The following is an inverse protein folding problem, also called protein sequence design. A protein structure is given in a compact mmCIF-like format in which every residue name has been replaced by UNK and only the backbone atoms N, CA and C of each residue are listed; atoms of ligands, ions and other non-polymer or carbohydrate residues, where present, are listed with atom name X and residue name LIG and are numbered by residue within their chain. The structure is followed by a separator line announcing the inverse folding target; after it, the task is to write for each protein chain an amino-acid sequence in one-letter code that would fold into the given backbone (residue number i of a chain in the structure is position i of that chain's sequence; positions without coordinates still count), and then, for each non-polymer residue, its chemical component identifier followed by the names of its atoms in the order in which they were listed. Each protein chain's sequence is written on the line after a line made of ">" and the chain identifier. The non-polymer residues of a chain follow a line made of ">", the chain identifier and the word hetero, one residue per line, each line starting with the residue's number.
data_IF_539657513391
#
_entry.id   IF_539657513391
#
_cell.length_a   1.000
_cell.length_b   1.000
_cell.length_c   1.000
_cell.angle_alpha   90.00
_cell.angle_beta   90.00
_cell.angle_gamma   90.00
#
_symmetry.space_group_name_H-M   'P 1'
#
loop_
_entity.id
_entity.type
_entity.pdbx_description
1 polymer ?
#
# COMPACT_ATOMS: atom_id res chain seq x y z
N UNK A 1 2.98 16.54 -35.61
CA UNK A 1 3.25 15.30 -35.34
C UNK A 1 2.88 14.99 -33.71
N UNK A 2 1.22 14.78 -33.11
CA UNK A 2 1.05 15.05 -31.56
C UNK A 2 1.66 13.79 -30.98
N UNK A 3 2.21 14.11 -30.20
CA UNK A 3 2.88 12.90 -29.14
C UNK A 3 2.17 12.48 -28.25
N UNK A 4 1.39 11.63 -27.65
CA UNK A 4 0.47 11.36 -26.66
C UNK A 4 1.27 10.70 -25.69
N UNK A 5 1.96 11.34 -24.84
CA UNK A 5 2.38 10.18 -24.00
C UNK A 5 1.58 8.98 -23.11
N UNK A 6 1.69 8.28 -23.00
CA UNK A 6 0.83 7.11 -22.95
C UNK A 6 0.10 7.32 -21.38
N UNK A 7 -1.68 6.87 -21.88
CA UNK A 7 -1.62 7.20 -20.37
C UNK A 7 -1.86 6.74 -18.91
N UNK A 8 -1.45 7.26 -17.61
CA UNK A 8 -1.36 5.83 -17.22
C UNK A 8 -2.25 5.87 -15.89
N UNK A 9 -2.90 4.35 -16.45
CA UNK A 9 -4.12 3.42 -16.01
C UNK A 9 -4.10 3.78 -14.19
N UNK A 10 -5.20 4.24 -13.82
CA UNK A 10 -4.83 4.75 -12.45
C UNK A 10 -6.02 3.32 -11.90
N UNK A 11 -5.56 2.73 -10.90
CA UNK A 11 -6.44 1.82 -10.26
C UNK A 11 -7.55 2.07 -9.40
N UNK A 12 -8.42 2.29 -9.27
CA UNK A 12 -9.07 2.86 -8.21
C UNK A 12 -10.27 1.68 -7.66
N UNK A 13 -10.01 1.72 -6.27
CA UNK A 13 -11.00 0.74 -5.25
C UNK A 13 -12.36 1.48 -5.50
N UNK A 14 -13.34 1.08 -5.90
CA UNK A 14 -14.64 1.06 -5.90
C UNK A 14 -15.64 0.64 -5.69
N UNK A 15 -15.40 -0.67 -6.11
CA UNK A 15 -15.84 -2.16 -5.65
C UNK A 15 -15.39 -3.44 -5.07
N UNK A 16 -15.93 -4.65 -5.26
CA UNK A 16 -15.55 -6.17 -4.89
C UNK A 16 -14.40 -6.40 -6.46
N UNK A 17 -14.51 -5.84 -7.58
CA UNK A 17 -14.26 -6.40 -8.91
C UNK A 17 -12.97 -5.23 -9.17
N UNK A 18 -13.10 -4.19 -8.59
CA UNK A 18 -11.42 -3.76 -8.44
C UNK A 18 -10.32 -4.26 -7.46
N UNK A 19 -10.93 -4.96 -6.64
CA UNK A 19 -10.26 -5.86 -5.84
C UNK A 19 -8.65 -6.27 -5.51
N UNK A 20 -8.73 -6.94 -6.23
CA UNK A 20 -7.91 -7.80 -6.68
C UNK A 20 -6.53 -7.01 -7.75
N UNK A 21 -7.11 -6.60 -8.34
CA UNK A 21 -5.78 -5.37 -9.13
C UNK A 21 -5.23 -4.48 -7.89
N UNK A 22 -6.36 -3.34 -7.27
CA UNK A 22 -5.86 -2.92 -5.98
C UNK A 22 -5.06 -3.38 -5.34
N UNK A 23 -5.54 -4.29 -4.73
CA UNK A 23 -4.40 -5.25 -3.52
C UNK A 23 -3.05 -5.32 -4.06
N UNK A 24 -3.24 -5.46 -5.30
CA UNK A 24 -1.68 -5.93 -5.60
C UNK A 24 -1.08 -4.83 -5.58
N UNK A 25 -1.66 -3.64 -6.02
CA UNK A 25 -0.66 -2.10 -6.64
C UNK A 25 -0.35 -1.65 -5.15
N UNK A 26 -1.31 -1.72 -3.89
CA UNK A 26 -1.25 -1.44 -2.32
C UNK A 26 0.24 -2.58 -1.91
N UNK A 27 0.28 -3.98 -2.18
CA UNK A 27 0.62 -4.96 -1.62
C UNK A 27 2.48 -4.93 -2.60
N UNK A 28 2.51 -4.52 -3.88
CA UNK A 28 3.56 -4.12 -4.50
C UNK A 28 4.17 -2.57 -3.87
N UNK A 29 3.92 -1.57 -3.81
CA UNK A 29 4.34 -0.55 -3.21
C UNK A 29 4.42 -0.79 -1.78
N UNK A 30 4.09 -1.47 -1.06
CA UNK A 30 4.23 -1.78 0.45
C UNK A 30 6.05 -2.65 0.48
N UNK A 31 5.38 -3.93 -0.37
CA UNK A 31 6.82 -4.54 -0.27
C UNK A 31 8.45 -3.24 -1.46
N UNK A 32 8.06 -2.28 -2.36
CA UNK A 32 9.09 -1.71 -2.70
C UNK A 32 9.57 -1.25 -1.41
N UNK A 33 8.94 -1.23 -1.07
CA UNK A 33 9.39 0.16 0.14
C UNK A 33 9.88 -1.02 1.49
N UNK A 34 9.86 -2.01 1.47
CA UNK A 34 9.87 -2.83 2.78
C UNK A 34 9.23 -1.97 3.71
N UNK A 35 8.02 -2.42 3.84
CA UNK A 35 7.13 -2.24 5.02
C UNK A 35 6.20 -3.20 4.66
N UNK A 36 5.77 -4.19 3.92
CA UNK A 36 4.50 -5.04 3.92
C UNK A 36 4.22 -5.38 4.84
N UNK A 37 5.57 -6.44 5.66
CA UNK A 37 5.13 -6.98 6.89
C UNK A 37 4.70 -6.62 8.32
N UNK A 38 5.00 -5.01 8.28
CA UNK A 38 4.62 -4.30 9.09
C UNK A 38 2.73 -3.79 8.98
N UNK A 39 2.14 -3.68 7.73
CA UNK A 39 0.95 -3.86 7.38
C UNK A 39 0.12 -4.93 6.80
N UNK A 40 0.64 -5.79 6.67
CA UNK A 40 0.18 -6.96 6.19
C UNK A 40 -1.33 -7.25 6.86
N UNK A 41 -2.35 -7.22 6.10
CA UNK A 41 -3.88 -7.43 6.52
C UNK A 41 -4.07 -8.91 7.28
N UNK A 42 -3.32 -9.95 6.15
CA UNK A 42 -3.64 -11.62 6.25
C UNK A 42 -3.09 -11.54 7.24
N UNK A 43 -1.66 -11.15 8.14
CA UNK A 43 -1.14 -11.46 10.09
C UNK A 43 -2.15 -10.84 10.81
N UNK A 44 -2.06 -11.80 11.68
CA UNK A 44 -2.93 -11.19 12.85
C UNK A 44 -1.76 -9.93 13.75
N UNK A 45 -3.03 -9.09 14.35
CA UNK A 45 -1.97 -7.99 14.56
C UNK A 45 -0.89 -8.16 15.79
N UNK A 46 -1.19 -9.04 16.55
CA UNK A 46 0.00 -9.10 17.54
C UNK A 46 1.13 -10.39 16.95
N UNK A 47 1.07 -10.44 15.69
CA UNK A 47 2.17 -11.41 14.88
C UNK A 47 2.49 -10.11 14.12
N UNK A 48 2.64 -8.88 14.18
CA UNK A 48 2.96 -8.00 13.13
C UNK A 48 3.96 -7.20 13.78
N UNK A 49 5.16 -7.21 12.95
CA UNK A 49 6.67 -6.49 13.52
C UNK A 49 6.26 -4.88 14.12
N UNK A 50 7.00 -4.77 15.90
CA UNK A 50 6.95 -3.34 16.19
C UNK A 50 7.68 -2.59 14.93
N UNK A 51 6.73 -1.39 14.79
CA UNK A 51 7.72 -0.71 14.47
C UNK A 51 9.08 -0.39 15.61
N UNK A 52 10.06 0.00 15.10
CA UNK A 52 11.36 0.45 15.85
C UNK A 52 10.92 1.30 16.67
N UNK A 53 11.32 1.86 18.01
CA UNK A 53 11.63 3.25 18.61
C UNK A 53 12.42 4.02 17.64
N UNK A 54 11.88 5.25 18.33
CA UNK A 54 12.65 6.27 17.88
C UNK A 54 13.81 6.13 18.85
N UNK A 55 15.41 6.10 18.45
CA UNK A 55 16.17 5.94 19.32
C UNK A 55 16.74 7.50 20.11
N UNK A 56 17.61 7.05 21.14
CA UNK A 56 17.73 8.12 22.15
C UNK A 56 19.18 8.70 21.43
N UNK A 57 19.45 10.47 21.54
CA UNK A 57 20.40 10.65 20.81
C UNK A 57 21.61 10.21 21.99
N UNK A 58 23.01 9.91 21.92
CA UNK A 58 23.46 9.69 22.73
C UNK A 58 24.38 11.19 23.37
N UNK A 59 24.59 11.33 24.62
CA UNK A 59 25.06 12.47 25.27
C UNK A 59 26.52 12.75 24.99
N UNK A 60 26.62 13.91 24.69
CA UNK A 60 28.23 14.34 24.57
C UNK A 60 29.12 14.53 25.67
N UNK A 61 29.78 13.41 25.63
CA UNK A 61 30.77 13.25 26.26
C UNK A 61 31.84 14.05 26.10
N UNK A 62 32.20 14.80 27.17
CA UNK A 62 33.60 15.72 26.81
C UNK A 62 34.58 15.29 27.44
N UNK A 63 34.72 14.54 27.67
CA UNK A 63 35.90 13.57 27.67
C UNK A 63 36.76 13.15 26.27
N UNK A 64 38.03 13.80 26.37
CA UNK A 64 38.75 12.62 25.07
C UNK A 64 39.07 11.40 24.79
N UNK A 65 38.82 10.37 25.75
CA UNK A 65 39.04 9.44 26.34
C UNK A 65 37.67 8.56 26.00
N UNK A 66 36.83 9.15 25.72
CA UNK A 66 35.34 8.64 25.19
C UNK A 66 35.15 8.96 24.21
N UNK A 67 35.33 9.42 23.29
CA UNK A 67 35.28 10.40 21.92
C UNK A 67 34.73 9.34 21.23
N UNK A 68 35.75 8.11 20.77
CA UNK A 68 35.29 7.08 19.90
C UNK A 68 34.61 6.42 20.35
N UNK A 69 33.90 5.94 21.56
CA UNK A 69 33.17 5.63 21.99
C UNK A 69 31.69 6.09 21.80
N UNK A 70 31.46 7.10 22.18
CA UNK A 70 30.78 8.34 21.68
C UNK A 70 30.00 8.35 20.14
N UNK A 71 31.41 8.37 19.16
CA UNK A 71 31.02 8.08 17.88
C UNK A 71 31.07 6.88 17.88
N UNK A 72 31.28 5.87 17.96
CA UNK A 72 30.43 4.13 17.93
C UNK A 72 28.70 4.56 17.89
N UNK A 73 28.56 4.91 19.04
CA UNK A 73 27.14 5.06 19.73
C UNK A 73 26.05 5.93 18.56
N UNK A 74 26.67 6.99 18.13
CA UNK A 74 26.36 7.84 17.17
C UNK A 74 26.25 7.69 15.73
N UNK A 75 26.84 6.41 15.45
CA UNK A 75 27.00 5.81 13.91
C UNK A 75 25.23 4.67 14.55
N UNK A 76 25.47 3.79 15.73
CA UNK A 76 24.47 3.42 15.99
C UNK A 76 23.13 3.85 16.22
N UNK A 77 23.07 5.03 17.06
CA UNK A 77 21.99 5.99 16.80
C UNK A 77 21.39 6.18 15.02
N UNK A 78 22.46 6.62 14.58
CA UNK A 78 22.01 7.26 12.87
C UNK A 78 21.45 5.97 12.14
N UNK A 79 22.08 4.84 12.43
CA UNK A 79 21.11 3.69 11.54
C UNK A 79 20.01 3.57 11.97
N UNK A 80 20.04 3.52 13.59
CA UNK A 80 18.72 3.05 13.99
C UNK A 80 17.70 4.30 13.86
N UNK A 81 18.16 5.35 13.45
CA UNK A 81 17.10 6.19 13.53
C UNK A 81 16.52 6.29 11.90
N UNK A 82 17.57 6.35 10.68
CA UNK A 82 17.15 6.11 9.75
C UNK A 82 16.43 4.26 9.31
N UNK A 83 16.27 3.77 10.18
CA UNK A 83 15.57 2.27 9.98
C UNK A 83 14.20 2.39 10.66
N UNK A 84 14.27 3.42 11.46
CA UNK A 84 12.83 4.21 12.14
C UNK A 84 12.26 5.02 11.01
N UNK A 85 12.81 5.64 10.72
CA UNK A 85 12.51 6.54 9.79
C UNK A 85 11.71 6.57 7.87
N UNK A 86 12.68 5.26 7.57
CA UNK A 86 12.42 4.48 6.60
C UNK A 86 11.27 3.65 6.72
N UNK A 87 10.95 2.69 7.72
CA UNK A 87 9.91 2.55 7.55
C UNK A 87 8.23 3.48 8.30
N UNK A 88 8.38 4.72 8.93
CA UNK A 88 7.45 5.58 8.90
C UNK A 88 7.28 6.12 8.03
N UNK A 89 8.27 6.50 7.18
CA UNK A 89 8.07 6.98 5.61
C UNK A 89 6.94 6.08 4.54
N UNK A 90 8.14 4.77 4.62
CA UNK A 90 7.22 3.88 3.65
C UNK A 90 5.51 3.54 4.50
N UNK A 91 5.44 3.41 4.84
CA UNK A 91 3.97 3.19 5.50
C UNK A 91 3.60 4.33 5.37
N UNK A 92 3.58 5.76 5.83
CA UNK A 92 3.32 7.09 5.28
C UNK A 92 3.10 6.76 3.25
N UNK A 93 3.82 6.65 2.60
CA UNK A 93 3.71 6.30 1.41
C UNK A 93 2.46 5.74 0.71
N UNK A 94 2.50 4.74 1.49
CA UNK A 94 1.44 3.65 1.21
C UNK A 94 -0.18 3.69 1.76
N UNK A 95 -0.32 4.38 3.12
CA UNK A 95 -1.60 5.18 3.28
C UNK A 95 -1.45 6.04 2.37
N UNK A 96 -1.08 7.34 1.74
CA UNK A 96 -1.05 7.92 0.47
C UNK A 96 -1.40 7.58 -0.49
N UNK A 97 -1.26 6.39 -1.13
CA UNK A 97 -1.75 5.58 -2.25
C UNK A 97 -2.78 4.85 -1.78
N UNK A 98 -3.40 4.47 -0.74
CA UNK A 98 -4.90 3.76 -0.35
C UNK A 98 -5.47 5.47 -0.48
N UNK A 99 -5.33 6.38 0.36
CA UNK A 99 -6.25 7.46 0.16
C UNK A 99 -6.54 8.24 -1.16
N UNK A 100 -5.32 8.42 -2.16
CA UNK A 100 -5.81 8.60 -3.40
C UNK A 100 -6.14 7.47 -4.68
N UNK A 101 -6.31 6.41 -3.88
CA UNK A 101 -6.90 5.22 -4.47
C UNK A 101 -8.34 4.50 -4.55
N UNK A 102 -8.64 4.89 -3.40
CA UNK A 102 -10.26 4.61 -3.15
C UNK A 102 -11.23 5.28 -3.34
N UNK A 103 -12.29 4.82 -3.85
CA UNK A 103 -13.70 6.06 -4.12
C UNK A 103 -14.21 7.01 -3.33
N UNK A 104 -14.48 7.85 -3.38
CA UNK A 104 -15.25 8.88 -2.24
C UNK A 104 -15.99 8.37 -1.40
N UNK A 105 -17.01 7.58 -2.58
CA UNK A 105 -18.11 6.53 -1.48
C UNK A 105 -17.19 5.86 -0.42
N UNK A 106 -16.02 5.32 -0.30
CA UNK A 106 -15.15 4.22 0.36
C UNK A 106 -14.62 4.96 1.84
N UNK A 107 -14.12 6.26 1.38
CA UNK A 107 -13.04 7.38 2.69
C UNK A 107 -13.68 6.94 3.42
N UNK A 108 -15.03 7.00 4.11
CA UNK A 108 -15.46 6.41 5.43
C UNK A 108 -14.83 5.31 6.06
N UNK A 109 -14.28 4.32 5.44
CA UNK A 109 -13.38 3.16 6.23
C UNK A 109 -12.08 3.82 6.33
N UNK A 110 -11.55 4.95 5.71
CA UNK A 110 -10.18 5.02 5.98
C UNK A 110 -9.98 6.08 7.50
N UNK A 111 -11.17 6.11 8.23
CA UNK A 111 -10.75 6.92 9.68
C UNK A 111 -10.40 5.70 10.66
N UNK A 112 -9.39 5.60 10.61
CA UNK A 112 -8.84 4.04 11.53
C UNK A 112 -7.24 4.49 11.42
N UNK A 113 -6.40 4.62 13.14
CA UNK A 113 -5.48 4.69 13.47
C UNK A 113 -4.54 4.43 12.58
N UNK A 114 -4.62 3.05 11.92
CA UNK A 114 -3.27 2.50 11.22
C UNK A 114 -3.93 2.22 9.98
N UNK A 115 -2.54 2.39 9.00
CA UNK A 115 -2.74 1.42 7.77
C UNK A 115 -3.06 0.07 7.58
N UNK A 116 -2.42 -0.78 8.87
CA UNK A 116 -2.80 -2.14 8.84
C UNK A 116 -4.51 -2.07 9.14
N UNK A 117 -4.88 -1.41 10.17
CA UNK A 117 -6.41 -1.33 10.13
C UNK A 117 -7.39 -1.07 8.64
N UNK A 118 -7.12 0.27 8.42
CA UNK A 118 -7.45 0.37 7.24
C UNK A 118 -7.59 -0.95 5.74
N UNK A 119 -6.03 -1.61 5.57
CA UNK A 119 -6.51 -2.40 5.00
C UNK A 119 -7.04 -3.88 5.15
N UNK A 120 -7.26 -4.03 6.48
CA UNK A 120 -8.04 -5.34 7.10
C UNK A 120 -9.47 -4.79 7.13
N UNK A 121 -10.11 -3.47 7.58
CA UNK A 121 -11.07 -3.33 7.30
C UNK A 121 -11.27 -3.71 5.38
N UNK A 122 -10.98 -2.92 4.63
CA UNK A 122 -11.24 -2.51 3.24
C UNK A 122 -11.13 -4.10 2.75
N UNK A 123 -10.18 -5.20 3.15
CA UNK A 123 -10.30 -6.57 2.82
C UNK A 123 -11.67 -7.08 3.20
N UNK A 124 -12.04 -7.04 4.36
CA UNK A 124 -13.32 -7.69 4.98
C UNK A 124 -14.32 -7.10 4.28
N UNK A 125 -14.70 -5.90 3.93
CA UNK A 125 -15.76 -5.47 2.86
C UNK A 125 -15.87 -5.47 1.51
N UNK A 126 -14.26 -6.11 0.68
CA UNK A 126 -14.33 -5.88 -0.36
C UNK A 126 -13.63 -7.18 -1.09
N UNK A 127 -13.15 -7.89 -0.41
CA UNK A 127 -12.56 -9.26 -1.08
C UNK A 127 -13.18 -10.13 -1.34
N UNK A 128 -13.89 -10.51 -2.74
CA UNK A 128 -14.32 -11.15 -3.09
C UNK A 128 -14.55 -12.80 -2.38
N UNK A 129 -15.57 -13.21 -2.13
CA UNK A 129 -15.76 -14.45 -1.94
C UNK A 129 -15.73 -15.24 -3.05
N UNK A 130 -15.10 -16.70 -2.86
CA UNK A 130 -14.89 -17.84 -4.26
C UNK A 130 -16.30 -17.56 -5.06
N UNK A 131 -17.38 -17.13 -4.58
CA UNK A 131 -18.70 -17.50 -5.48
C UNK A 131 -19.00 -16.41 -6.06
N UNK A 132 -18.62 -15.15 -4.98
CA UNK A 132 -19.22 -14.01 -5.91
C UNK A 132 -18.06 -13.66 -6.96
N UNK A 133 -16.57 -13.99 -7.03
CA UNK A 133 -15.42 -14.25 -8.56
C UNK A 133 -15.62 -14.61 -8.95
N UNK A 134 -16.74 -16.63 -8.89
CA UNK A 134 -17.14 -17.18 -9.87
C UNK A 134 -18.17 -16.27 -10.84
N UNK A 135 -19.46 -15.79 -9.80
CA UNK A 135 -20.66 -15.14 -10.64
C UNK A 135 -20.07 -14.02 -11.71
N UNK A 136 -19.05 -13.08 -10.92
CA UNK A 136 -18.48 -11.58 -11.77
C UNK A 136 -17.62 -12.01 -12.78
N UNK A 137 -16.90 -13.37 -12.76
CA UNK A 137 -16.21 -13.81 -14.28
C UNK A 137 -17.63 -14.50 -15.09
N UNK A 138 -18.66 -14.62 -14.65
CA UNK A 138 -19.71 -15.61 -15.58
C UNK A 138 -20.85 -14.31 -16.21
N UNK A 139 -20.66 -13.66 -15.07
CA UNK A 139 -21.36 -11.82 -15.51
C UNK A 139 -20.90 -11.26 -16.69
N UNK A 140 -19.43 -10.84 -16.83
CA UNK A 140 -18.29 -10.41 -17.74
C UNK A 140 -18.70 -11.08 -18.87
N UNK A 141 -18.40 -12.71 -19.09
CA UNK A 141 -18.33 -13.20 -20.05
C UNK A 141 -19.30 -12.98 -20.48
N UNK A 142 -20.99 -13.40 -19.82
CA UNK A 142 -22.27 -13.29 -20.79
C UNK A 142 -21.99 -11.84 -21.21
N UNK A 143 -21.86 -10.65 -20.40
CA UNK A 143 -21.75 -9.44 -21.02
C UNK A 143 -20.86 -9.22 -22.66
N UNK A 144 -19.78 -9.99 -22.37
CA UNK A 144 -18.83 -10.18 -23.72
C UNK A 144 -19.65 -10.74 -24.79
N UNK A 145 -20.26 -11.86 -24.56
CA UNK A 145 -20.69 -12.63 -25.86
C UNK A 145 -22.26 -11.58 -26.10
N UNK A 146 -23.05 -11.24 -25.21
CA UNK A 146 -24.35 -10.36 -25.89
C UNK A 146 -23.75 -8.85 -26.04
N UNK A 147 -22.14 -8.44 -26.20
CA UNK A 147 -22.06 -7.10 -26.90
C UNK A 147 -21.84 -7.43 -28.16
N UNK A 148 -22.55 -6.75 -29.09
CA UNK A 148 -22.98 -7.17 -30.73
C UNK A 148 -21.11 -6.61 -31.46
N UNK A 149 -20.32 -6.90 -31.75
CA UNK A 149 -19.33 -6.38 -32.19
C UNK A 149 -19.69 -5.79 -33.35
N UNK A 150 -20.02 -3.97 -33.22
CA UNK A 150 -20.46 -3.11 -34.24
C UNK A 150 -19.43 -2.90 -34.97
N UNK A 151 -18.88 -3.81 -35.94
CA UNK A 151 -18.09 -2.98 -37.01
C UNK A 151 -18.63 -2.09 -37.45
N UNK A 152 -18.34 -0.84 -37.23
CA UNK A 152 -18.47 0.91 -37.46
C UNK A 152 -17.27 0.81 -38.13
N UNK A 153 -16.36 0.14 -38.58
CA UNK A 153 -15.34 0.91 -39.58
C UNK A 153 -14.72 -0.11 -41.06
N UNK A 154 -16.21 -0.44 -41.69
CA UNK A 154 -15.45 -0.23 -43.26
C UNK A 154 -16.04 0.17 -44.06
N UNK A 155 -15.48 0.92 -44.93
CA UNK A 155 -16.40 1.71 -46.26
C UNK A 155 -16.29 3.46 -45.88
N UNK A 156 -15.85 4.24 -45.71
CA UNK A 156 -15.45 5.35 -47.04
C UNK A 156 -14.57 5.75 -47.22
#
# INVERSE_FOLDING_TARGET
>A
MSNEAPTKVSIILKSQDDWRAWYSLIQSQAKTRDVWDYINPNTSEDQLPGIPKDPVIPEILNDPTYYDLWKMRMQLYNAQKNQHDQIKQGIAAVHETIQSSVSTLLVHHLYKDSTYQILRLLKKQLEPTKQQAAQSIFARYKKTQDTPVSNTNLDQ
#
